data_IF_693660344718
#
_entry.id   IF_693660344718
#
_cell.length_a   1.000
_cell.length_b   1.000
_cell.length_c   1.000
_cell.angle_alpha   90.00
_cell.angle_beta   90.00
_cell.angle_gamma   90.00
#
_symmetry.space_group_name_H-M   'P 1'
#
loop_
_entity.id
_entity.type
_entity.pdbx_description
1 polymer ?
#
# COMPACT_ATOMS: atom_id res chain seq x y z
N UNK A 1 4.21 -4.12 20.49
CA UNK A 1 4.25 -4.13 18.89
C UNK A 1 4.83 -3.03 18.81
N UNK A 2 6.45 -3.34 18.53
CA UNK A 2 7.67 -2.99 18.58
C UNK A 2 7.38 -2.73 16.70
N UNK A 3 7.77 -0.99 16.80
CA UNK A 3 7.78 -0.84 15.35
C UNK A 3 9.37 -0.88 14.64
N UNK A 4 9.44 -1.46 13.56
CA UNK A 4 10.22 -2.25 12.94
C UNK A 4 11.13 -0.91 11.95
N UNK A 5 10.24 0.44 11.72
CA UNK A 5 10.61 1.13 11.07
C UNK A 5 9.17 2.30 10.70
N UNK A 6 9.74 3.56 10.57
CA UNK A 6 8.77 4.88 10.08
C UNK A 6 9.33 5.31 8.85
N UNK A 7 8.32 5.73 7.73
CA UNK A 7 8.68 6.34 6.81
C UNK A 7 7.68 7.65 6.58
N UNK A 8 7.85 8.24 5.52
CA UNK A 8 7.02 9.34 4.71
C UNK A 8 6.26 8.94 3.66
N UNK A 9 5.16 8.72 3.94
CA UNK A 9 4.04 8.80 2.29
C UNK A 9 4.11 9.81 1.09
N UNK A 10 3.96 9.43 0.14
CA UNK A 10 3.95 10.52 -1.28
C UNK A 10 3.13 11.56 -0.59
N UNK A 11 2.30 11.66 0.51
CA UNK A 11 1.33 13.01 0.99
C UNK A 11 2.09 13.54 1.66
N UNK A 12 3.03 13.37 2.51
CA UNK A 12 3.86 13.57 3.91
C UNK A 12 3.79 13.26 4.74
N UNK A 13 3.05 12.55 5.30
CA UNK A 13 2.22 11.96 6.63
C UNK A 13 2.81 10.57 6.85
N UNK A 14 3.24 10.23 7.85
CA UNK A 14 4.14 9.37 8.62
C UNK A 14 3.36 7.87 9.04
N UNK A 15 4.18 6.99 7.90
CA UNK A 15 3.51 5.46 7.77
C UNK A 15 4.52 4.90 8.60
N UNK A 16 4.37 3.88 9.68
CA UNK A 16 4.64 2.77 10.23
C UNK A 16 4.53 1.21 9.74
N UNK A 17 5.92 0.41 9.69
CA UNK A 17 5.72 -1.02 9.66
C UNK A 17 5.95 -1.40 11.21
N UNK A 18 5.18 -1.87 11.79
CA UNK A 18 5.58 -3.29 13.23
C UNK A 18 5.59 -4.31 13.38
N UNK A 19 6.56 -4.79 13.58
CA UNK A 19 6.75 -6.41 14.35
C UNK A 19 5.49 -7.40 13.71
N UNK A 20 4.59 -6.75 14.23
CA UNK A 20 3.41 -7.90 13.80
C UNK A 20 1.91 -7.75 13.10
N UNK A 21 2.28 -6.68 12.03
CA UNK A 21 1.83 -6.05 10.63
C UNK A 21 3.06 -6.76 9.57
N UNK A 22 4.37 -7.00 10.09
CA UNK A 22 5.56 -7.93 9.29
C UNK A 22 5.48 -9.53 9.06
N UNK A 23 4.95 -9.65 10.61
CA UNK A 23 4.88 -11.32 10.69
C UNK A 23 3.20 -11.63 9.77
N UNK A 24 1.95 -10.57 9.74
CA UNK A 24 0.63 -11.08 9.58
C UNK A 24 1.25 -11.16 8.21
N UNK A 25 1.91 -10.21 7.38
CA UNK A 25 2.22 -9.51 6.03
C UNK A 25 2.98 -11.11 5.38
N UNK A 26 4.06 -11.66 5.99
CA UNK A 26 4.35 -13.01 5.89
C UNK A 26 3.63 -13.99 5.87
N UNK A 27 2.87 -14.15 7.14
CA UNK A 27 2.19 -15.45 7.37
C UNK A 27 1.06 -15.31 6.13
N UNK A 28 0.65 -14.89 5.54
CA UNK A 28 -0.43 -14.87 4.28
C UNK A 28 0.08 -14.66 3.02
N UNK A 29 0.90 -13.99 2.58
CA UNK A 29 1.82 -13.77 1.66
C UNK A 29 3.37 -14.43 1.94
N UNK A 30 3.96 -15.46 1.65
CA UNK A 30 5.27 -15.90 1.59
C UNK A 30 6.44 -15.59 0.51
N UNK A 31 5.92 -14.82 -0.61
CA UNK A 31 6.75 -14.63 -1.53
C UNK A 31 6.85 -12.36 -1.34
N UNK A 32 6.45 -11.98 -0.13
CA UNK A 32 6.54 -11.21 0.67
C UNK A 32 7.89 -11.18 1.44
N UNK A 33 8.41 -12.14 1.90
CA UNK A 33 9.37 -12.53 2.41
C UNK A 33 10.91 -11.78 1.76
N UNK A 34 11.43 -10.57 2.91
CA UNK A 34 12.76 -10.29 1.71
C UNK A 34 12.64 -8.99 1.44
N UNK A 35 10.91 -8.22 1.26
CA UNK A 35 10.72 -7.13 0.75
C UNK A 35 10.28 -5.72 1.58
N UNK A 36 10.51 -6.02 2.55
CA UNK A 36 10.56 -4.74 3.58
C UNK A 36 10.67 -3.56 2.88
N UNK A 37 11.90 -3.32 2.34
CA UNK A 37 12.16 -1.98 1.41
C UNK A 37 11.88 -2.13 0.38
N UNK A 38 10.72 -3.17 -0.18
CA UNK A 38 10.22 -3.09 -0.86
C UNK A 38 8.46 -1.83 -0.78
N UNK A 39 8.02 -2.23 0.49
CA UNK A 39 7.34 -1.93 0.64
C UNK A 39 7.45 -0.41 1.28
N UNK A 40 8.80 0.15 1.98
CA UNK A 40 9.31 1.43 2.10
C UNK A 40 8.64 2.12 1.03
N UNK A 41 9.46 1.52 0.03
CA UNK A 41 10.17 2.49 -1.59
C UNK A 41 8.25 2.56 -2.00
N UNK A 42 7.54 1.19 -2.23
CA UNK A 42 6.30 2.36 -2.44
C UNK A 42 5.04 2.63 -1.32
N UNK A 43 5.66 3.12 -0.48
CA UNK A 43 4.62 4.22 0.29
C UNK A 43 5.14 5.49 -0.17
N UNK A 44 6.93 5.62 -0.32
CA UNK A 44 7.45 7.03 -0.12
C UNK A 44 6.96 7.44 -1.82
N UNK A 45 7.26 6.49 -2.91
CA UNK A 45 7.44 7.12 -4.46
C UNK A 45 6.20 6.13 -5.27
N UNK A 46 4.88 5.64 -4.06
CA UNK A 46 3.60 5.25 -4.88
C UNK A 46 3.46 6.28 -6.44
N UNK A 47 3.13 4.98 -7.73
CA UNK A 47 2.33 5.42 -8.56
C UNK A 47 1.16 5.63 -8.72
N UNK A 48 0.66 5.49 -7.67
CA UNK A 48 -0.69 5.77 -7.69
C UNK A 48 -0.97 5.35 -5.80
N UNK A 49 -1.96 6.51 -4.95
CA UNK A 49 -2.77 6.10 -3.65
C UNK A 49 -4.39 6.37 -4.10
N UNK A 50 -4.74 5.57 -3.77
CA UNK A 50 -6.35 4.97 -4.03
C UNK A 50 -6.87 5.09 -2.49
N UNK A 51 -7.96 5.33 -2.55
CA UNK A 51 -8.64 5.05 -1.04
C UNK A 51 -9.50 3.85 -0.81
N UNK A 52 -9.07 3.01 -0.11
CA UNK A 52 -10.10 1.55 -0.16
C UNK A 52 -11.49 1.35 -0.31
N UNK A 53 -12.10 0.89 -1.16
CA UNK A 53 -13.64 1.35 -1.41
C UNK A 53 -14.67 0.71 -0.05
N UNK A 54 -14.07 0.00 0.99
CA UNK A 54 -14.81 -0.71 1.84
C UNK A 54 -14.23 -0.02 3.29
N UNK A 55 -13.68 0.33 3.13
CA UNK A 55 -12.55 1.01 4.60
C UNK A 55 -12.29 2.72 3.95
N UNK A 56 -13.28 3.37 4.80
CA UNK A 56 -13.05 4.92 4.93
C UNK A 56 -11.60 5.42 5.72
N UNK A 57 -10.67 4.91 6.17
CA UNK A 57 -9.72 5.27 6.87
C UNK A 57 -8.62 4.47 6.36
N UNK A 58 -8.59 3.08 4.94
CA UNK A 58 -7.66 3.02 4.50
C UNK A 58 -6.99 3.54 3.30
N UNK A 59 -6.09 3.41 2.92
CA UNK A 59 -5.67 3.93 1.83
C UNK A 59 -4.60 2.81 1.03
N UNK A 60 -4.76 2.70 -0.22
CA UNK A 60 -3.59 1.51 -0.81
C UNK A 60 -2.64 2.27 -1.97
N UNK A 61 -1.27 1.85 -1.25
CA UNK A 61 -0.16 2.18 -2.52
C UNK A 61 -0.29 1.52 -3.57
N UNK A 62 0.35 1.58 -5.07
CA UNK A 62 0.25 0.94 -5.44
C UNK A 62 1.56 1.75 -6.07
N UNK A 63 2.56 0.51 -6.20
CA UNK A 63 3.83 0.64 -7.22
C UNK A 63 4.29 -0.02 -8.27
N UNK A 64 4.43 0.00 -9.08
CA UNK A 64 4.60 -1.19 -10.31
C UNK A 64 6.00 -0.91 -10.47
N UNK A 65 6.26 -2.25 -10.86
CA UNK A 65 7.88 -2.59 -10.65
C UNK A 65 8.53 -3.34 -12.02
N UNK A 66 8.84 -2.27 -13.17
CA UNK A 66 9.24 -2.61 -14.10
C UNK A 66 10.54 -3.25 -13.87
N UNK A 67 10.74 -4.32 -14.70
CA UNK A 67 9.96 -4.41 -16.18
C UNK A 67 8.99 -5.63 -15.92
N UNK A 68 8.88 -6.22 -14.74
CA UNK A 68 7.46 -7.19 -14.47
C UNK A 68 6.15 -6.34 -14.49
N UNK A 69 5.38 -6.49 -15.23
CA UNK A 69 3.57 -5.88 -14.99
C UNK A 69 3.08 -6.09 -13.64
N UNK A 70 4.00 -6.43 -13.03
CA UNK A 70 3.40 -6.80 -11.60
C UNK A 70 3.50 -5.28 -10.37
N UNK A 71 2.73 -5.36 -9.97
CA UNK A 71 1.76 -3.84 -9.12
C UNK A 71 2.58 -5.02 -7.12
N UNK A 72 3.11 -3.94 -6.40
CA UNK A 72 3.34 -4.24 -5.24
C UNK A 72 2.05 -3.04 -4.31
N UNK A 73 1.05 -4.14 -3.72
CA UNK A 73 -0.50 -3.45 -2.83
C UNK A 73 0.54 -3.27 -1.79
N UNK A 74 0.42 -1.70 -1.17
CA UNK A 74 0.68 -1.71 0.16
C UNK A 74 -1.00 -1.30 0.95
N UNK A 75 -1.60 -1.55 1.55
CA UNK A 75 -2.83 -1.06 2.73
C UNK A 75 -2.36 -0.44 3.04
N UNK A 76 -2.76 0.88 3.93
CA UNK A 76 -2.25 1.57 5.13
C UNK A 76 -3.51 1.97 5.71
N UNK A 77 -3.37 1.56 7.17
CA UNK A 77 -4.69 2.05 8.15
C UNK A 77 -4.49 3.91 8.87
N UNK A 78 -5.00 4.70 8.24
CA UNK A 78 -4.96 5.85 8.60
C UNK A 78 -5.45 6.24 10.51
N UNK A 79 -5.09 6.83 10.83
CA UNK A 79 -5.55 7.20 11.98
C UNK A 79 -4.92 8.93 12.38
N UNK A 80 -5.99 9.38 13.35
CA UNK A 80 -5.83 10.85 13.46
C UNK A 80 -4.67 11.00 14.55
N UNK A 81 -3.47 11.51 14.95
CA UNK A 81 -2.83 11.70 15.85
C UNK A 81 -3.12 13.34 16.39
N UNK A 82 -2.56 13.16 16.93
CA UNK A 82 -2.72 14.57 17.94
C UNK A 82 -1.05 15.55 17.55
N UNK A 83 -0.72 16.51 17.40
CA UNK A 83 -1.66 17.73 17.73
C UNK A 83 -2.80 17.98 15.80
N UNK A 84 -2.72 17.48 14.93
CA UNK A 84 -3.28 17.39 13.71
C UNK A 84 -3.25 16.72 12.67
N UNK A 85 -2.03 15.64 12.87
CA UNK A 85 -1.61 15.12 11.84
C UNK A 85 -2.48 13.31 11.61
N UNK A 86 -1.86 12.75 10.38
CA UNK A 86 -2.40 11.82 10.67
C UNK A 86 -1.28 10.74 10.70
N UNK A 87 -1.64 9.43 11.26
CA UNK A 87 -0.43 8.31 11.34
C UNK A 87 -0.83 6.79 10.50
N UNK A 88 -0.47 6.45 10.07
CA UNK A 88 -0.43 5.31 8.88
C UNK A 88 0.16 4.38 9.69
N UNK A 89 -0.59 3.02 9.36
CA UNK A 89 0.21 1.60 10.06
C UNK A 89 -0.19 0.58 8.51
N UNK A 90 1.04 0.09 8.68
CA UNK A 90 1.04 -0.65 7.24
C UNK A 90 0.34 -1.64 7.88
N UNK A 91 -1.27 -2.39 7.69
CA UNK A 91 -1.68 -3.48 7.26
C UNK A 91 -1.30 -4.68 7.05
N UNK A 92 -0.96 -4.77 5.43
CA UNK A 92 -0.64 -5.93 4.73
C UNK A 92 -0.21 -5.53 3.33
N UNK A 93 0.20 -6.16 2.81
CA UNK A 93 1.41 -5.90 1.50
C UNK A 93 0.84 -7.14 0.54
N UNK A 94 1.29 -7.03 -0.88
CA UNK A 94 1.81 -8.11 -1.84
C UNK A 94 1.81 -7.74 -2.79
N UNK A 95 2.45 -8.98 -3.74
CA UNK A 95 1.75 -8.49 -5.27
C UNK A 95 0.59 -8.93 -5.97
N UNK A 96 0.53 -8.23 -7.47
CA UNK A 96 -0.62 -8.66 -7.76
C UNK A 96 0.24 -8.51 -9.01
N UNK A 97 -0.27 -9.88 -10.39
CA UNK A 97 -0.06 -10.10 -11.21
C UNK A 97 -0.91 -9.15 -12.35
N UNK A 98 -2.15 -8.47 -11.97
CA UNK A 98 -3.12 -8.16 -12.40
C UNK A 98 -3.50 -7.14 -11.86
N UNK A 99 -4.20 -6.08 -12.09
CA UNK A 99 -4.75 -5.12 -11.15
C UNK A 99 -6.45 -5.62 -11.02
N UNK A 100 -6.71 -5.90 -9.98
CA UNK A 100 -8.69 -6.63 -10.20
C UNK A 100 -9.37 -5.48 -10.22
N UNK A 101 -10.35 -5.88 -11.67
CA UNK A 101 -10.90 -4.69 -12.17
C UNK A 101 -12.00 -4.59 -11.39
N UNK A 102 -12.53 -5.12 -10.03
CA UNK A 102 -14.22 -4.99 -9.58
C UNK A 102 -13.08 -3.18 -8.72
N UNK A 103 -12.70 -2.31 -9.36
CA UNK A 103 -12.52 -0.83 -8.55
C UNK A 103 -13.42 -0.32 -9.74
N UNK A 104 -14.72 0.64 -9.50
CA UNK A 104 -15.68 1.70 -10.20
C UNK A 104 -14.75 2.28 -11.45
N UNK A 105 -14.64 1.70 -12.59
CA UNK A 105 -14.55 2.17 -13.91
C UNK A 105 -15.68 3.53 -14.20
N UNK A 106 -15.68 4.96 -13.81
CA UNK A 106 -16.15 5.91 -13.91
C UNK A 106 -16.14 6.11 -15.52
N UNK A 107 -15.15 5.89 -16.74
CA UNK A 107 -15.14 6.45 -17.96
C UNK A 107 -14.41 4.80 -19.01
N UNK A 108 -15.43 4.26 -19.90
CA UNK A 108 -14.88 3.59 -21.12
C UNK A 108 -13.94 4.18 -22.02
N UNK A 109 -13.39 3.18 -22.48
CA UNK A 109 -11.85 3.40 -23.19
C UNK A 109 -12.63 3.36 -24.96
N UNK A 110 -12.37 3.88 -25.52
CA UNK A 110 -12.16 4.23 -26.97
C UNK A 110 -12.08 2.93 -27.56
N UNK A 111 -12.89 1.87 -28.27
CA UNK A 111 -12.89 0.91 -28.95
C UNK A 111 -12.00 0.38 -29.98
N UNK A 112 -11.21 -0.17 -29.91
CA UNK A 112 -10.13 -0.06 -31.72
C UNK A 112 -10.53 -0.68 -32.38
N UNK A 113 -10.85 -0.30 -33.50
CA UNK A 113 -11.11 -0.32 -35.47
C UNK A 113 -10.25 -1.22 -35.90
#
# INVERSE_FOLDING_TARGET
MEIIWETVDRLGRIVALSDAGWIHICSRHEDMVGHQQDIRTALELADEVVRDAKYAHRQVHYLRRPPSLRWLRVVVQYRPSEPADWRGTVITAHFLSIRPRNEVLLWPLPSPS
#
